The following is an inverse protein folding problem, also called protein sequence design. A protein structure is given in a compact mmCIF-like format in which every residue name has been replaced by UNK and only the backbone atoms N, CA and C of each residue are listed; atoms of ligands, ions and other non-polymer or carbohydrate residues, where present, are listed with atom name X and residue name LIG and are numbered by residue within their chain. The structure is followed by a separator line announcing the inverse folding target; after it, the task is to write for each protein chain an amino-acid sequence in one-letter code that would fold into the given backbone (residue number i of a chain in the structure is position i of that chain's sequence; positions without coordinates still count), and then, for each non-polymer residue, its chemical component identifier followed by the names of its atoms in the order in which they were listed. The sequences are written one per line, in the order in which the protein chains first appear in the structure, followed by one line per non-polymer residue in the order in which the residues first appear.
data_IF_709766372048
#
_entry.id   IF_709766372048
#
_cell.length_a   1.000
_cell.length_b   1.000
_cell.length_c   1.000
_cell.angle_alpha   90.00
_cell.angle_beta   90.00
_cell.angle_gamma   90.00
#
_symmetry.space_group_name_H-M   'P 1'
#
loop_
_entity.id
_entity.type
_entity.pdbx_description
1 polymer ?
#
# COMPACT_ATOMS: atom_id res chain seq x y z
N UNK A 1 22.05 0.96 11.69
CA UNK A 1 21.36 1.68 11.38
C UNK A 1 20.47 1.04 12.96
N UNK A 2 20.11 2.10 13.72
CA UNK A 2 19.20 1.92 14.74
C UNK A 2 18.05 2.28 14.45
N UNK A 3 16.71 1.15 14.92
CA UNK A 3 15.55 1.18 14.25
C UNK A 3 14.98 2.23 15.17
N UNK A 4 13.96 3.72 14.16
CA UNK A 4 13.98 4.82 15.04
C UNK A 4 12.33 4.80 15.30
N UNK A 5 11.69 4.20 14.64
CA UNK A 5 10.48 3.76 14.82
C UNK A 5 9.57 2.44 14.70
N UNK A 6 8.83 1.66 15.22
CA UNK A 6 8.14 1.21 14.95
C UNK A 6 6.54 0.90 14.88
N UNK A 7 5.65 1.59 13.80
CA UNK A 7 4.28 1.65 14.16
C UNK A 7 3.54 0.48 13.22
N UNK A 8 2.28 -0.22 13.56
CA UNK A 8 1.26 -1.09 12.65
C UNK A 8 0.95 -0.21 11.57
N UNK A 9 1.39 -1.18 10.37
CA UNK A 9 0.91 -0.86 9.17
C UNK A 9 -0.66 -0.14 8.87
N UNK A 10 -1.54 -0.65 9.36
CA UNK A 10 -3.04 0.00 9.41
C UNK A 10 -2.79 0.98 10.01
N UNK A 11 -2.38 1.12 11.37
CA UNK A 11 -3.06 2.77 11.76
C UNK A 11 -2.11 3.70 11.24
N UNK A 12 -0.67 3.18 10.16
CA UNK A 12 0.03 4.01 9.28
C UNK A 12 -0.92 4.65 8.09
N UNK A 13 -1.61 3.29 7.68
CA UNK A 13 -2.47 3.58 6.71
C UNK A 13 -3.67 4.43 6.84
N UNK A 14 -4.44 4.60 8.52
CA UNK A 14 -5.63 5.08 8.39
C UNK A 14 -5.36 6.52 9.06
N UNK A 15 -4.16 6.74 9.06
CA UNK A 15 -3.46 8.62 8.97
C UNK A 15 -3.32 8.97 8.34
N UNK A 16 -2.67 8.13 6.99
CA UNK A 16 -2.33 8.55 5.68
C UNK A 16 -3.24 8.44 4.42
N UNK A 17 -3.78 7.90 4.31
CA UNK A 17 -4.63 7.79 3.18
C UNK A 17 -5.06 8.38 2.72
N UNK A 18 -5.67 10.12 3.29
CA UNK A 18 -6.19 11.24 2.87
C UNK A 18 -5.00 12.24 2.07
N UNK A 19 -3.83 11.79 2.27
CA UNK A 19 -2.56 12.03 1.57
C UNK A 19 -2.75 12.04 0.04
N UNK A 20 -2.96 10.03 -0.11
CA UNK A 20 -2.76 9.73 -1.26
C UNK A 20 -3.89 9.40 -1.95
N UNK A 21 -5.10 10.47 -1.78
CA UNK A 21 -6.13 10.42 -2.33
C UNK A 21 -7.06 8.87 -2.39
N UNK A 22 -6.64 8.35 -1.49
CA UNK A 22 -7.09 6.75 -1.85
C UNK A 22 -8.03 6.63 -0.42
N UNK A 23 -9.06 5.28 -0.67
CA UNK A 23 -10.08 4.97 0.40
C UNK A 23 -9.96 4.39 1.16
N UNK A 24 -9.68 3.87 2.25
CA UNK A 24 -9.14 2.69 2.79
C UNK A 24 -10.42 2.28 3.97
N UNK A 25 -10.48 1.00 3.18
CA UNK A 25 -11.68 0.00 3.68
C UNK A 25 -11.18 -1.02 4.29
N UNK A 26 -11.56 -1.24 5.60
CA UNK A 26 -11.03 -2.29 6.38
C UNK A 26 -12.00 -3.85 6.56
N UNK A 27 -11.68 -4.51 6.00
CA UNK A 27 -12.48 -5.77 5.90
C UNK A 27 -11.90 -7.05 6.65
N UNK A 28 -13.13 -7.91 7.25
CA UNK A 28 -13.05 -8.75 8.31
C UNK A 28 -12.72 -10.37 7.10
N UNK A 29 -12.18 -11.22 7.78
CA UNK A 29 -12.20 -12.98 7.29
C UNK A 29 -13.77 -13.78 7.42
N UNK A 30 -14.83 -12.75 7.92
CA UNK A 30 -15.91 -13.65 8.32
C UNK A 30 -17.05 -13.51 6.82
N UNK A 31 -16.68 -13.28 5.80
CA UNK A 31 -17.46 -13.51 4.68
C UNK A 31 -16.16 -14.31 3.63
N UNK A 32 -16.38 -15.19 2.66
CA UNK A 32 -16.28 -15.54 1.55
C UNK A 32 -15.13 -14.64 1.29
N UNK A 33 -15.74 -13.97 0.68
CA UNK A 33 -14.38 -12.61 -0.31
C UNK A 33 -13.23 -12.33 0.63
N UNK A 34 -13.66 -12.45 1.82
CA UNK A 34 -12.60 -11.59 2.96
C UNK A 34 -11.67 -12.82 3.39
N UNK A 35 -12.05 -14.33 3.74
CA UNK A 35 -11.53 -15.45 3.44
C UNK A 35 -9.95 -15.57 2.17
N UNK A 36 -10.99 -15.40 1.84
CA UNK A 36 -9.77 -15.49 -0.10
C UNK A 36 -9.32 -14.27 0.18
N UNK A 37 -9.72 -13.38 0.19
CA UNK A 37 -8.47 -11.83 0.47
C UNK A 37 -7.36 -12.37 0.90
N UNK A 38 -7.62 -12.65 2.57
CA UNK A 38 -6.78 -12.96 3.50
C UNK A 38 -5.72 -14.30 2.71
N UNK A 39 -6.04 -15.19 2.45
CA UNK A 39 -5.51 -16.27 2.19
C UNK A 39 -4.79 -16.00 0.46
N UNK A 40 -5.34 -15.36 -0.47
CA UNK A 40 -4.66 -15.14 -1.86
C UNK A 40 -3.52 -13.82 -2.27
N UNK A 41 -4.16 -12.97 -1.08
CA UNK A 41 -3.61 -11.48 -1.49
C UNK A 41 -2.55 -11.43 0.12
N UNK A 42 -3.02 -11.89 0.95
CA UNK A 42 -1.90 -12.04 2.37
C UNK A 42 -2.66 -10.39 3.04
N UNK A 43 -4.16 -10.53 2.87
CA UNK A 43 -4.75 -9.11 3.78
C UNK A 43 -4.35 -8.11 3.29
N UNK A 44 -3.47 -7.41 2.58
CA UNK A 44 -3.69 -6.17 1.85
C UNK A 44 -3.88 -6.00 -0.02
N UNK A 45 -4.37 -5.09 0.04
CA UNK A 45 -4.82 -4.66 -1.58
C UNK A 45 -5.06 -3.30 -1.90
N UNK A 46 -5.45 -2.97 -2.71
CA UNK A 46 -5.78 -1.71 -3.34
C UNK A 46 -6.24 -2.14 -4.87
N UNK A 47 -7.36 -1.31 -5.00
CA UNK A 47 -8.22 -0.57 -6.21
C UNK A 47 -7.49 0.46 -6.88
N UNK A 48 -7.06 0.01 -8.37
CA UNK A 48 -6.64 1.15 -8.74
C UNK A 48 -7.55 1.50 -9.84
N UNK A 49 -7.85 2.94 -9.81
CA UNK A 49 -8.45 3.75 -10.70
C UNK A 49 -8.28 3.33 -11.99
N UNK A 50 -7.15 3.36 -12.45
CA UNK A 50 -6.92 3.41 -13.96
C UNK A 50 -6.10 1.62 -13.90
N UNK A 51 -5.70 1.19 -14.87
CA UNK A 51 -4.99 0.09 -15.33
C UNK A 51 -3.60 0.60 -15.83
N UNK A 52 -3.04 0.37 -14.84
CA UNK A 52 -1.53 0.53 -14.66
C UNK A 52 -0.60 -0.24 -15.36
N UNK A 53 0.58 -0.37 -16.07
CA UNK A 53 1.71 -1.34 -16.70
C UNK A 53 2.53 -1.12 -15.58
N UNK A 54 2.50 -2.34 -15.06
CA UNK A 54 3.49 -2.67 -14.07
C UNK A 54 4.64 -3.04 -14.75
N UNK A 55 4.97 -3.57 -15.92
CA UNK A 55 6.20 -4.49 -16.55
C UNK A 55 6.91 -3.00 -16.76
N UNK A 56 6.49 -1.71 -16.88
CA UNK A 56 7.44 -1.03 -17.00
C UNK A 56 7.84 -0.44 -16.01
N UNK A 57 6.88 -0.34 -14.98
CA UNK A 57 7.28 0.19 -13.58
C UNK A 57 8.33 -0.38 -12.97
N UNK A 58 8.89 -1.69 -13.46
CA UNK A 58 9.66 -2.23 -12.87
C UNK A 58 11.37 -2.01 -13.53
N UNK A 59 11.27 -1.41 -14.66
CA UNK A 59 12.36 -1.50 -15.43
C UNK A 59 13.51 0.22 -15.44
N UNK A 60 12.00 0.79 -15.15
CA UNK A 60 12.95 2.27 -14.50
C UNK A 60 13.58 1.97 -13.20
N UNK A 61 15.06 1.91 -13.14
CA UNK A 61 15.99 2.01 -11.78
C UNK A 61 15.12 2.26 -10.92
N UNK A 62 15.82 2.46 -9.47
CA UNK A 62 15.18 2.81 -7.91
C UNK A 62 15.27 3.95 -8.13
N UNK A 63 14.01 4.52 -8.05
CA UNK A 63 13.63 5.47 -7.34
C UNK A 63 13.95 5.83 -6.18
N UNK A 64 15.20 5.26 -5.43
CA UNK A 64 15.86 5.69 -4.08
C UNK A 64 16.50 7.14 -4.14
N UNK A 65 16.83 7.63 -5.62
CA UNK A 65 17.96 8.58 -5.71
C UNK A 65 17.08 9.71 -6.45
N UNK A 66 15.43 9.81 -6.24
CA UNK A 66 14.63 11.56 -5.92
C UNK A 66 14.77 11.88 -4.90
N UNK A 67 15.03 12.63 -4.47
CA UNK A 67 15.47 13.33 -3.26
C UNK A 67 13.85 14.72 -3.78
N UNK A 68 12.74 14.03 -3.32
CA UNK A 68 11.41 14.97 -3.84
C UNK A 68 11.54 15.89 -2.66
N UNK A 69 12.13 15.60 -1.53
CA UNK A 69 11.85 16.31 0.14
C UNK A 69 12.33 18.27 0.09
N UNK A 70 13.03 17.99 -1.20
CA UNK A 70 13.32 19.61 -1.49
C UNK A 70 12.93 20.52 -2.65
N UNK A 71 11.43 19.94 -2.18
CA UNK A 71 10.59 20.92 -3.43
C UNK A 71 9.43 21.07 -2.73
#
# INVERSE_FOLDING_TARGET
MELVESQPLLEWLANNYKCFGATLEIITDKSQEGSQFVRGFGGIGGILRYKVDFQSLQADEPLDDVDLDDY
#
